data_IF_784101594983
#
_entry.id   IF_784101594983
#
_cell.length_a   1.000
_cell.length_b   1.000
_cell.length_c   1.000
_cell.angle_alpha   90.00
_cell.angle_beta   90.00
_cell.angle_gamma   90.00
#
_symmetry.space_group_name_H-M   'P 1'
#
loop_
_entity.id
_entity.type
_entity.pdbx_description
1 polymer ?
#
# COMPACT_ATOMS: atom_id res chain seq x y z
N UNK A 1 -11.37 8.78 13.25
CA UNK A 1 -10.57 7.81 12.89
C UNK A 1 -11.70 7.42 11.53
N UNK A 2 -10.64 7.08 10.59
CA UNK A 2 -12.06 6.76 9.16
C UNK A 2 -12.38 5.38 9.23
N UNK A 3 -11.96 4.55 9.91
CA UNK A 3 -12.02 3.07 10.40
C UNK A 3 -13.28 2.63 10.67
N UNK A 4 -13.95 3.97 11.33
CA UNK A 4 -15.15 3.28 12.38
C UNK A 4 -16.43 2.95 11.73
N UNK A 5 -16.51 3.50 10.18
CA UNK A 5 -17.61 3.18 9.49
C UNK A 5 -17.30 2.33 8.62
N UNK A 6 -17.64 1.41 7.54
CA UNK A 6 -17.76 1.00 6.45
C UNK A 6 -17.36 1.86 4.97
N UNK A 7 -16.72 1.74 4.37
CA UNK A 7 -16.57 2.38 3.16
C UNK A 7 -17.11 1.37 2.33
N UNK A 8 -17.41 1.96 0.81
CA UNK A 8 -17.68 1.31 -0.20
C UNK A 8 -17.02 0.15 -0.80
N UNK A 9 -15.19 0.34 -0.43
CA UNK A 9 -14.39 -1.06 0.16
C UNK A 9 -14.17 -2.05 0.94
N UNK A 10 -14.84 -1.48 1.87
CA UNK A 10 -14.99 -2.66 3.16
C UNK A 10 -15.80 -3.91 3.40
N UNK A 11 -14.58 -4.68 3.39
CA UNK A 11 -15.53 -6.48 3.27
C UNK A 11 -15.12 -7.33 4.58
N UNK A 12 -14.51 -6.75 5.89
CA UNK A 12 -14.02 -7.38 7.00
C UNK A 12 -14.00 -5.85 8.01
N UNK A 13 -14.23 -6.58 9.07
CA UNK A 13 -13.89 -5.88 10.28
C UNK A 13 -12.37 -6.46 11.07
N UNK A 14 -11.91 -5.61 11.70
CA UNK A 14 -10.96 -5.83 12.88
C UNK A 14 -11.34 -5.34 13.89
N UNK A 15 -11.28 -6.01 15.13
CA UNK A 15 -11.50 -5.69 16.12
C UNK A 15 -10.05 -5.86 17.28
N UNK A 16 -10.29 -4.78 17.66
CA UNK A 16 -8.58 -4.14 18.62
C UNK A 16 -9.41 -3.63 19.94
N UNK A 17 -8.57 -4.36 20.72
CA UNK A 17 -9.63 -3.98 22.09
C UNK A 17 -10.88 -3.71 22.09
N UNK A 18 -12.00 -4.37 21.74
CA UNK A 18 -13.34 -4.56 21.52
C UNK A 18 -13.76 -3.47 20.95
N UNK A 19 -12.71 -2.80 20.10
CA UNK A 19 -13.45 -1.78 19.08
C UNK A 19 -13.57 -2.32 17.58
N UNK A 20 -14.11 -1.54 16.69
CA UNK A 20 -14.49 -2.25 15.43
C UNK A 20 -13.70 -1.44 14.28
N UNK A 21 -13.13 -2.02 13.53
CA UNK A 21 -12.41 -1.08 12.57
C UNK A 21 -12.32 -1.74 10.98
N UNK A 22 -12.89 -0.58 9.94
CA UNK A 22 -13.66 -1.08 8.88
C UNK A 22 -12.91 -1.35 7.91
N UNK A 23 -12.17 -2.05 7.16
CA UNK A 23 -11.21 -2.40 6.13
C UNK A 23 -11.37 -3.83 5.10
N UNK A 24 -10.58 -3.38 4.44
CA UNK A 24 -10.55 -4.48 2.86
C UNK A 24 -9.65 -5.68 3.09
N UNK A 25 -10.09 -6.70 2.97
CA UNK A 25 -9.10 -7.83 3.11
C UNK A 25 -8.12 -7.42 1.61
N UNK A 26 -7.89 -7.62 0.76
CA UNK A 26 -7.62 -7.67 -0.26
C UNK A 26 -6.53 -6.31 -0.45
N UNK A 27 -6.42 -5.60 -0.26
CA UNK A 27 -5.72 -4.41 0.13
C UNK A 27 -4.48 -4.31 1.30
N UNK A 28 -5.69 -5.38 1.94
CA UNK A 28 -4.19 -5.35 3.62
C UNK A 28 -3.60 -6.59 2.64
N UNK A 29 -4.00 -7.51 2.48
CA UNK A 29 -3.31 -8.69 2.31
C UNK A 29 -2.28 -8.57 1.17
N UNK A 30 -2.44 -7.85 -0.32
CA UNK A 30 -1.65 -7.47 -1.15
C UNK A 30 -0.10 -6.38 -0.20
N UNK A 31 -0.36 -5.98 0.82
CA UNK A 31 0.62 -4.99 1.42
C UNK A 31 1.30 -6.08 2.15
N UNK A 32 0.77 -7.46 2.47
CA UNK A 32 1.22 -8.12 4.21
C UNK A 32 0.84 -9.51 3.51
N UNK A 33 2.51 -10.39 3.89
CA UNK A 33 2.16 -11.48 3.43
C UNK A 33 1.09 -12.40 5.21
N UNK A 34 1.54 -11.43 5.72
CA UNK A 34 0.58 -11.96 7.64
C UNK A 34 -0.97 -11.61 7.01
N UNK A 35 -1.19 -10.33 6.81
CA UNK A 35 -2.64 -10.32 6.30
C UNK A 35 -3.25 -11.53 5.30
N UNK A 36 -2.09 -11.50 3.89
CA UNK A 36 -2.72 -12.35 3.30
C UNK A 36 -2.91 -13.74 3.84
N UNK A 37 -1.68 -14.58 4.63
CA UNK A 37 -2.04 -16.10 5.81
C UNK A 37 -3.76 -15.95 6.28
N UNK A 38 -3.80 -14.93 7.37
CA UNK A 38 -4.76 -14.51 7.95
C UNK A 38 -6.00 -14.66 7.63
N UNK A 39 -6.39 -13.86 6.14
CA UNK A 39 -7.66 -13.89 5.18
C UNK A 39 -7.90 -14.59 4.44
N UNK A 40 -7.04 -15.50 3.53
CA UNK A 40 -7.03 -16.66 3.14
C UNK A 40 -6.10 -17.51 2.66
N UNK A 41 -4.85 -17.64 3.66
CA UNK A 41 -4.24 -19.36 4.09
C UNK A 41 -5.77 -20.23 4.77
N UNK A 42 -4.79 -21.13 5.43
CA UNK A 42 -5.64 -22.26 6.30
C UNK A 42 -5.43 -21.80 7.65
N UNK A 43 -5.76 -20.58 8.11
CA UNK A 43 -6.14 -19.72 9.11
C UNK A 43 -7.51 -20.33 9.86
N UNK A 44 -7.46 -19.62 11.24
CA UNK A 44 -8.68 -19.67 11.89
C UNK A 44 -9.40 -18.64 11.43
N UNK A 45 -9.03 -17.55 11.10
CA UNK A 45 -9.73 -16.26 10.23
C UNK A 45 -10.17 -16.36 9.33
N UNK A 46 -9.97 -17.21 8.38
CA UNK A 46 -10.18 -17.64 7.18
C UNK A 46 -11.93 -17.22 6.77
N UNK A 47 -12.31 -16.58 6.11
CA UNK A 47 -14.03 -16.67 6.21
C UNK A 47 -15.00 -15.85 7.10
N UNK A 48 -14.09 -15.43 8.22
CA UNK A 48 -14.90 -14.48 9.02
C UNK A 48 -15.17 -12.89 8.24
N UNK A 49 -16.04 -12.77 9.01
CA UNK A 49 -16.78 -11.32 8.77
C UNK A 49 -15.76 -10.18 9.90
N UNK A 50 -15.52 -10.74 10.88
CA UNK A 50 -14.99 -10.04 12.23
C UNK A 50 -13.92 -11.11 12.56
N UNK A 51 -12.40 -10.33 12.63
CA UNK A 51 -11.38 -11.02 12.71
C UNK A 51 -10.82 -9.97 14.14
N UNK A 52 -10.34 -10.78 15.10
CA UNK A 52 -9.96 -10.06 16.42
C UNK A 52 -8.57 -9.74 16.14
N UNK A 53 -7.60 -8.68 16.48
CA UNK A 53 -6.07 -8.70 16.48
C UNK A 53 -5.81 -8.10 17.90
N UNK A 54 -5.20 -9.69 18.45
CA UNK A 54 -4.60 -9.82 19.62
C UNK A 54 -3.11 -8.91 20.14
N UNK A 55 -3.35 -8.32 21.68
CA UNK A 55 -1.47 -7.75 21.61
C UNK A 55 -1.41 -6.70 20.66
N UNK A 56 -2.42 -5.84 20.60
CA UNK A 56 -1.81 -4.48 20.05
C UNK A 56 -2.70 -3.12 20.78
N UNK A 57 -2.62 -2.01 20.67
CA UNK A 57 -3.49 -0.98 21.18
C UNK A 57 -4.05 -0.35 20.24
N UNK A 58 -5.11 -0.48 20.35
CA UNK A 58 -6.50 0.23 19.30
C UNK A 58 -5.76 1.91 18.60
N UNK A 59 -5.13 2.65 19.70
CA UNK A 59 -4.54 3.97 18.86
C UNK A 59 -3.63 3.46 17.83
N UNK A 60 -2.86 2.79 18.44
CA UNK A 60 -1.23 2.32 17.89
C UNK A 60 -1.92 1.77 16.51
N UNK A 61 -2.95 0.86 16.46
CA UNK A 61 -3.07 0.13 15.19
C UNK A 61 -3.80 1.12 14.00
N UNK A 62 -4.26 2.15 14.88
CA UNK A 62 -5.56 3.22 14.00
C UNK A 62 -4.27 3.56 13.41
N UNK A 63 -2.98 4.14 13.92
CA UNK A 63 -1.53 4.88 13.31
C UNK A 63 -0.80 4.34 12.27
N UNK A 64 -1.10 2.85 12.53
CA UNK A 64 -0.58 1.90 11.59
C UNK A 64 -1.45 1.79 10.38
N UNK A 65 -2.73 1.70 10.27
CA UNK A 65 -3.90 1.03 9.08
C UNK A 65 -3.72 2.82 8.58
N UNK A 66 -3.28 3.65 8.76
CA UNK A 66 -3.43 5.08 8.76
C UNK A 66 -2.19 5.21 7.87
N UNK A 67 -0.77 4.38 8.01
CA UNK A 67 0.25 4.55 7.22
C UNK A 67 -0.10 3.84 6.28
N UNK A 68 -0.60 2.26 6.32
CA UNK A 68 -1.10 1.65 5.21
C UNK A 68 -1.69 2.25 4.20
N UNK A 69 -2.95 2.76 4.52
CA UNK A 69 -3.89 3.14 3.43
C UNK A 69 -3.81 4.67 2.90
N UNK A 70 -4.01 4.50 1.82
CA UNK A 70 -3.39 6.47 1.26
C UNK A 70 -4.46 7.19 1.89
N UNK A 71 -3.01 8.35 1.99
CA UNK A 71 -3.93 9.49 2.62
C UNK A 71 -2.39 10.25 3.44
N UNK A 72 -2.86 11.74 4.14
CA UNK A 72 -1.83 12.95 4.13
C UNK A 72 -1.56 12.28 5.95
N UNK A 73 -1.76 10.79 6.80
CA UNK A 73 -0.88 10.66 7.53
C UNK A 73 0.77 10.46 7.50
N UNK A 74 1.53 11.32 8.74
CA UNK A 74 2.69 11.33 8.10
C UNK A 74 3.21 10.36 9.65
N UNK A 75 4.12 9.59 9.74
CA UNK A 75 5.19 8.86 10.57
C UNK A 75 6.01 10.53 11.63
N UNK A 76 5.34 10.21 12.67
CA UNK A 76 6.07 11.35 14.06
C UNK A 76 7.02 10.50 14.67
N UNK A 77 7.89 11.18 15.34
CA UNK A 77 8.56 11.10 16.42
C UNK A 77 7.79 9.81 17.50
N UNK A 78 6.46 10.09 17.99
CA UNK A 78 5.48 9.50 19.04
C UNK A 78 4.82 8.24 18.08
N UNK A 79 4.69 8.38 16.94
CA UNK A 79 4.33 7.11 16.27
C UNK A 79 5.00 6.07 15.86
N UNK A 80 6.57 7.15 15.30
CA UNK A 80 7.33 5.56 15.24
C UNK A 80 7.70 4.68 15.88
N UNK A 81 8.17 4.74 17.19
CA UNK A 81 8.39 3.15 17.63
C UNK A 81 7.54 1.99 17.57
N UNK A 82 6.14 2.36 17.67
CA UNK A 82 4.82 1.59 17.25
C UNK A 82 4.70 1.59 16.63
N UNK A 83 4.74 2.04 15.09
CA UNK A 83 5.01 1.93 13.98
C UNK A 83 6.10 0.70 13.59
N UNK A 84 6.97 1.28 13.76
CA UNK A 84 8.19 -0.20 13.60
C UNK A 84 7.83 -1.29 14.01
N UNK A 85 7.35 -1.29 15.65
CA UNK A 85 6.97 -2.45 16.38
C UNK A 85 5.87 -3.52 15.34
N UNK A 86 4.87 -2.78 15.02
CA UNK A 86 3.66 -3.45 14.33
C UNK A 86 4.30 -4.06 12.98
N UNK A 87 5.34 -3.13 12.12
CA UNK A 87 5.04 -3.21 11.05
C UNK A 87 6.31 -4.72 10.75
N UNK A 88 7.65 -4.86 12.11
CA UNK A 88 7.95 -6.33 12.27
C UNK A 88 7.07 -7.22 12.56
N UNK A 89 5.80 -7.28 12.56
CA UNK A 89 4.69 -8.10 13.03
C UNK A 89 3.86 -8.70 11.57
N UNK A 90 3.98 -7.44 10.88
CA UNK A 90 2.69 -7.22 9.59
C UNK A 90 3.78 -7.68 8.44
N UNK A 91 4.86 -7.23 8.73
CA UNK A 91 5.35 -7.19 6.94
C UNK A 91 5.05 -6.11 6.26
N UNK A 92 4.96 -5.17 6.06
CA UNK A 92 4.23 -4.03 5.22
C UNK A 92 5.38 -3.38 4.42
N UNK A 93 5.65 -3.77 3.40
CA UNK A 93 7.06 -3.37 2.67
C UNK A 93 6.99 -1.42 2.73
N UNK A 94 5.75 -1.02 2.22
CA UNK A 94 5.78 0.32 1.66
C UNK A 94 5.21 1.34 3.50
N UNK A 95 5.09 0.42 4.91
CA UNK A 95 5.55 1.05 6.00
C UNK A 95 6.53 1.07 6.59
N UNK A 96 7.73 -0.01 6.11
CA UNK A 96 9.14 0.05 6.58
C UNK A 96 10.03 1.47 5.07
N UNK A 97 9.25 1.30 4.13
CA UNK A 97 9.73 2.49 3.25
C UNK A 97 9.54 3.69 3.35
N UNK A 98 8.14 3.77 4.18
CA UNK A 98 7.98 5.49 4.95
C UNK A 98 8.53 5.59 6.32
N UNK A 99 8.92 4.24 7.08
CA UNK A 99 9.66 4.60 8.26
C UNK A 99 10.95 5.24 8.11
N UNK A 100 12.06 4.61 6.95
CA UNK A 100 13.33 4.69 6.54
C UNK A 100 13.33 6.63 6.57
N UNK A 101 12.15 7.00 5.30
CA UNK A 101 12.51 8.37 5.08
C UNK A 101 12.00 9.54 6.19
N UNK A 102 11.51 8.83 7.32
CA UNK A 102 11.06 9.45 8.16
C UNK A 102 12.24 9.58 9.16
N UNK A 103 13.08 8.70 9.01
CA UNK A 103 14.48 8.49 10.09
C UNK A 103 15.12 9.13 9.40
N UNK A 104 15.40 9.40 8.15
CA UNK A 104 16.64 9.66 7.40
C UNK A 104 16.61 11.79 7.05
N UNK A 105 14.61 11.71 7.41
CA UNK A 105 14.33 13.17 7.50
C UNK A 105 14.69 13.94 8.75
N UNK A 106 14.86 12.92 9.86
CA UNK A 106 14.50 13.42 10.82
C UNK A 106 15.48 13.69 11.86
N UNK A 107 15.56 14.97 12.73
CA UNK A 107 16.70 15.71 13.12
C UNK A 107 16.36 15.37 14.80
N UNK A 108 15.71 14.40 15.31
CA UNK A 108 15.65 14.16 16.11
C UNK A 108 16.38 12.81 16.99
N UNK A 109 16.80 12.38 15.97
CA UNK A 109 17.32 11.10 16.70
C UNK A 109 19.17 11.80 16.55
N UNK A 110 19.54 10.70 17.27
CA UNK A 110 21.12 10.89 17.11
C UNK A 110 21.57 9.85 16.29
N UNK A 111 23.09 10.32 15.54
CA UNK A 111 23.68 9.24 15.01
C UNK A 111 23.41 7.58 14.99
N UNK A 112 24.10 7.20 16.42
CA UNK A 112 23.97 5.96 16.91
C UNK A 112 22.74 5.41 16.67
N UNK A 113 21.41 6.11 17.36
CA UNK A 113 20.39 6.09 17.35
C UNK A 113 19.69 5.49 15.68
N UNK A 114 19.72 6.30 15.09
CA UNK A 114 19.76 6.36 13.43
C UNK A 114 20.37 5.27 12.93
N UNK A 115 21.89 4.93 13.17
CA UNK A 115 22.63 3.95 12.75
C UNK A 115 21.94 2.18 13.32
N UNK A 116 21.11 1.78 14.40
CA UNK A 116 20.72 1.00 14.77
C UNK A 116 19.50 0.93 14.13
N UNK A 117 18.26 1.94 14.06
CA UNK A 117 17.47 1.95 13.75
C UNK A 117 17.15 1.69 12.13
N UNK A 118 18.35 2.24 11.02
CA UNK A 118 18.29 1.86 10.01
C UNK A 118 18.99 0.01 9.54
N UNK A 119 19.80 0.29 10.49
CA UNK A 119 20.90 -1.59 10.47
C UNK A 119 19.21 -2.75 10.57
N UNK A 120 17.93 -2.15 11.62
CA UNK A 120 16.99 -3.29 11.78
C UNK A 120 15.73 -2.94 10.47
N UNK A 121 15.84 -1.76 9.89
CA UNK A 121 14.88 -1.67 8.53
C UNK A 121 15.65 -2.41 7.28
N UNK A 122 16.85 -2.61 7.58
CA UNK A 122 17.88 -3.22 6.56
C UNK A 122 17.36 -4.74 6.79
N UNK A 123 17.83 -5.30 7.72
CA UNK A 123 17.13 -6.36 8.28
C UNK A 123 15.50 -7.37 7.93
N UNK A 124 15.02 -5.90 7.99
CA UNK A 124 13.28 -6.21 7.58
C UNK A 124 13.17 -5.96 6.41
N UNK A 125 13.87 -5.41 5.59
CA UNK A 125 13.92 -5.94 4.33
C UNK A 125 14.39 -6.97 3.17
N UNK A 126 15.24 -7.33 3.45
CA UNK A 126 15.92 -8.68 3.53
C UNK A 126 14.71 -9.65 3.86
N UNK A 127 14.59 -10.04 4.97
CA UNK A 127 13.05 -10.55 5.23
C UNK A 127 12.30 -10.56 4.15
N UNK A 128 11.41 -9.46 3.66
CA UNK A 128 10.51 -9.25 2.86
C UNK A 128 10.77 -9.01 1.29
N UNK A 129 11.96 -9.45 1.37
CA UNK A 129 13.11 -9.76 -0.71
C UNK A 129 11.77 -9.67 -1.50
N UNK A 130 12.09 -8.34 -2.34
CA UNK A 130 11.23 -8.42 -3.68
C UNK A 130 11.13 -9.71 -4.89
N UNK A 131 9.99 -10.64 -4.84
CA UNK A 131 9.74 -10.83 -6.41
C UNK A 131 10.40 -10.01 -7.19
N UNK A 132 10.13 -10.88 -8.75
CA UNK A 132 10.22 -10.21 -9.86
C UNK A 132 8.93 -9.16 -9.87
N UNK A 133 9.00 -7.96 -10.82
CA UNK A 133 7.69 -7.33 -11.40
C UNK A 133 6.46 -7.86 -10.87
N UNK A 134 6.17 -7.51 -9.60
CA UNK A 134 4.69 -7.98 -9.17
C UNK A 134 3.53 -8.31 -10.25
N UNK A 135 3.36 -7.63 -11.47
CA UNK A 135 2.67 -7.28 -12.35
C UNK A 135 2.70 -8.29 -13.55
N UNK A 136 3.68 -8.86 -13.96
CA UNK A 136 4.47 -9.81 -15.28
C UNK A 136 3.55 -11.17 -15.19
N UNK A 137 3.06 -11.48 -14.28
CA UNK A 137 2.07 -12.75 -13.70
C UNK A 137 0.99 -12.54 -13.08
N UNK A 138 -0.43 -13.27 -12.91
CA UNK A 138 -1.56 -13.30 -12.00
C UNK A 138 -1.02 -13.48 -10.99
N UNK A 139 -1.39 -13.21 -9.42
CA UNK A 139 -1.64 -13.40 -8.71
C UNK A 139 -2.64 -13.68 -8.15
N UNK A 140 -2.74 -14.41 -7.00
CA UNK A 140 -3.85 -14.96 -6.18
C UNK A 140 -4.92 -13.61 -6.04
N UNK A 141 -4.78 -12.03 -5.99
CA UNK A 141 -5.46 -11.07 -5.76
C UNK A 141 -5.66 -10.19 -7.58
N UNK A 142 -5.00 -10.93 -8.29
CA UNK A 142 -5.46 -10.49 -9.34
C UNK A 142 -6.69 -10.56 -10.17
N UNK A 143 -7.36 -9.80 -10.79
CA UNK A 143 -8.70 -9.56 -11.00
C UNK A 143 -8.96 -8.43 -12.41
N UNK A 144 -7.76 -8.13 -12.88
CA UNK A 144 -7.56 -7.17 -13.71
C UNK A 144 -6.66 -7.34 -14.77
N UNK A 145 -6.53 -7.32 -16.06
CA UNK A 145 -5.02 -6.68 -16.99
C UNK A 145 -4.92 -5.63 -17.58
N UNK A 146 -4.46 -4.59 -17.41
CA UNK A 146 -3.92 -3.65 -17.65
C UNK A 146 -2.80 -3.75 -18.88
N UNK A 147 -3.31 -3.35 -20.53
CA UNK A 147 -2.42 -3.27 -21.83
C UNK A 147 -1.98 -1.85 -21.89
N UNK A 148 -0.42 -2.37 -21.59
CA UNK A 148 0.20 -0.94 -22.04
C UNK A 148 1.25 -1.16 -23.09
N UNK A 149 1.25 -0.39 -24.18
CA UNK A 149 2.15 -1.01 -25.40
C UNK A 149 1.96 -2.52 -25.62
N UNK A 150 1.25 -2.84 -25.34
CA UNK A 150 0.60 -4.47 -26.10
C UNK A 150 1.45 -4.98 -24.98
N UNK A 151 1.87 -4.36 -23.75
CA UNK A 151 2.35 -5.39 -22.60
C UNK A 151 1.38 -5.57 -21.49
N UNK A 152 1.18 -6.86 -20.66
CA UNK A 152 0.23 -7.09 -19.84
C UNK A 152 0.52 -6.58 -18.28
N UNK A 153 -0.23 -6.02 -17.60
CA UNK A 153 0.09 -6.12 -16.36
C UNK A 153 -1.11 -6.42 -15.66
N UNK A 154 -1.13 -7.43 -14.75
CA UNK A 154 -1.75 -8.11 -13.64
C UNK A 154 -2.04 -7.38 -12.56
N UNK A 155 -3.29 -6.66 -12.36
CA UNK A 155 -3.35 -6.25 -11.11
C UNK A 155 -5.21 -6.32 -10.59
N UNK A 156 -5.56 -5.62 -9.51
CA UNK A 156 -6.53 -5.78 -8.69
C UNK A 156 -7.38 -4.67 -8.84
N UNK A 157 -8.82 -3.99 -9.55
CA UNK A 157 -9.40 -3.50 -9.63
C UNK A 157 -9.55 -2.53 -7.91
N UNK A 158 -9.81 -3.53 -7.47
CA UNK A 158 -10.22 -2.54 -5.80
C UNK A 158 -9.32 -2.03 -5.36
N UNK A 159 -7.97 -2.20 -5.49
CA UNK A 159 -6.57 -2.06 -5.23
C UNK A 159 -6.67 -0.30 -6.11
N UNK A 160 -6.39 -0.69 -6.93
CA UNK A 160 -6.44 0.35 -7.75
C UNK A 160 -7.08 1.82 -7.61
N UNK A 161 -8.61 1.42 -7.64
CA UNK A 161 -9.74 2.23 -7.23
C UNK A 161 -9.88 2.94 -5.78
N UNK A 162 -9.20 2.17 -4.82
CA UNK A 162 -8.52 2.74 -3.36
C UNK A 162 -7.66 3.89 -3.74
N UNK A 163 -6.51 4.11 -4.86
CA UNK A 163 -5.42 4.90 -4.59
C UNK A 163 -5.96 6.02 -6.35
N UNK A 164 -7.09 5.78 -6.76
CA UNK A 164 -7.15 6.36 -7.99
C UNK A 164 -8.55 6.61 -8.41
N UNK A 165 -9.41 7.92 -8.05
CA UNK A 165 -10.71 8.08 -8.55
C UNK A 165 -11.08 7.80 -10.29
N UNK A 166 -9.65 8.24 -10.84
CA UNK A 166 -10.02 7.79 -12.08
C UNK A 166 -10.04 5.98 -12.54
N UNK A 167 -9.50 5.46 -11.50
CA UNK A 167 -9.55 4.14 -12.08
C UNK A 167 -11.23 3.22 -11.23
N UNK A 168 -11.59 3.90 -10.26
CA UNK A 168 -12.73 3.57 -9.48
C UNK A 168 -13.78 4.41 -10.51
N UNK A 169 -13.88 5.29 -10.50
CA UNK A 169 -14.88 5.88 -11.79
C UNK A 169 -14.81 4.69 -13.44
N UNK A 170 -13.54 4.21 -13.79
CA UNK A 170 -13.64 3.31 -14.99
C UNK A 170 -14.07 1.95 -14.72
N UNK A 171 -13.65 2.08 -13.69
CA UNK A 171 -13.94 0.16 -12.83
C UNK A 171 -14.96 -0.21 -12.37
N UNK A 172 -15.85 0.82 -12.09
CA UNK A 172 -16.73 0.43 -10.75
C UNK A 172 -18.12 1.38 -11.42
N UNK A 173 -18.07 2.57 -12.36
CA UNK A 173 -18.87 3.09 -12.86
C UNK A 173 -19.12 3.34 -13.88
N UNK A 174 -19.79 4.06 -14.54
CA UNK A 174 -20.69 3.69 -15.66
C UNK A 174 -20.06 3.53 -16.95
N UNK A 175 -18.42 3.13 -17.23
CA UNK A 175 -18.05 3.28 -18.33
C UNK A 175 -18.00 1.76 -18.62
N UNK A 176 -17.31 1.18 -20.33
CA UNK A 176 -17.47 0.35 -20.81
C UNK A 176 -16.37 -0.49 -20.40
N UNK A 177 -15.19 0.03 -19.55
CA UNK A 177 -14.59 -1.12 -18.79
C UNK A 177 -14.76 -1.88 -17.79
N UNK A 178 -16.05 -1.55 -16.94
CA UNK A 178 -16.37 -1.79 -15.58
C UNK A 178 -16.43 -3.73 -16.42
N UNK A 179 -16.91 -4.14 -16.67
CA UNK A 179 -16.88 -5.77 -17.39
C UNK A 179 -15.54 -6.19 -17.72
N UNK A 180 -14.69 -5.50 -17.98
CA UNK A 180 -13.70 -6.14 -19.10
C UNK A 180 -12.43 -7.03 -18.30
N UNK A 181 -12.22 -7.72 -18.76
CA UNK A 181 -11.04 -8.35 -18.04
C UNK A 181 -9.83 -7.84 -18.04
N UNK A 182 -9.77 -7.17 -19.28
CA UNK A 182 -8.52 -6.20 -20.43
C UNK A 182 -8.62 -5.04 -20.79
N UNK A 183 -7.75 -4.31 -20.12
CA UNK A 183 -8.40 -2.94 -20.15
C UNK A 183 -7.11 -2.40 -20.93
N UNK A 184 -6.79 -1.30 -22.12
CA UNK A 184 -5.94 -1.02 -22.71
C UNK A 184 -5.54 0.63 -22.26
N UNK A 185 -4.69 0.89 -21.55
CA UNK A 185 -3.96 2.40 -21.41
C UNK A 185 -3.39 2.87 -22.19
N UNK A 186 -3.90 4.20 -22.78
CA UNK A 186 -2.98 4.51 -24.26
C UNK A 186 -2.11 5.75 -23.69
N UNK A 187 -1.71 6.17 -24.38
CA UNK A 187 -0.56 7.25 -24.07
C UNK A 187 0.28 7.40 -23.07
N UNK A 188 0.36 6.71 -22.65
CA UNK A 188 1.34 6.05 -21.21
C UNK A 188 2.14 5.38 -22.28
N UNK A 189 4.08 5.34 -21.48
CA UNK A 189 4.91 4.56 -21.83
C UNK A 189 5.10 3.44 -20.78
N UNK A 190 5.31 2.16 -21.32
CA UNK A 190 5.15 1.18 -20.55
C UNK A 190 5.98 1.01 -19.15
N UNK A 191 7.14 1.32 -19.24
CA UNK A 191 8.59 1.49 -18.10
C UNK A 191 7.39 2.61 -17.29
N UNK A 192 7.35 3.75 -17.33
CA UNK A 192 6.89 4.88 -16.40
C UNK A 192 5.15 4.10 -15.87
N UNK A 193 4.30 3.36 -16.62
CA UNK A 193 3.11 3.33 -16.38
C UNK A 193 3.43 2.04 -15.26
N UNK A 194 4.27 1.23 -15.08
CA UNK A 194 5.05 -0.30 -14.36
C UNK A 194 5.26 0.42 -13.20
N UNK A 195 6.54 2.21 -13.34
CA UNK A 195 6.97 2.75 -12.55
C UNK A 195 6.14 3.00 -10.92
N UNK A 196 4.95 4.01 -11.94
CA UNK A 196 4.01 4.11 -11.28
C UNK A 196 2.81 2.93 -10.18
N UNK A 197 3.13 2.32 -10.81
CA UNK A 197 2.40 0.99 -10.54
C UNK A 197 2.92 0.73 -8.76
N UNK A 198 4.34 0.40 -9.43
CA UNK A 198 5.44 0.63 -8.22
C UNK A 198 5.21 1.36 -7.02
N UNK A 199 4.82 2.35 -6.98
CA UNK A 199 4.86 3.22 -6.20
C UNK A 199 3.25 3.29 -5.13
N UNK A 200 2.67 2.45 -5.55
CA UNK A 200 1.19 1.91 -5.29
C UNK A 200 1.32 1.04 -4.71
N UNK A 201 1.45 -0.52 -5.23
CA UNK A 201 1.87 -1.37 -4.57
C UNK A 201 2.50 -1.30 -4.23
N UNK A 202 3.03 -2.63 -3.04
CA UNK A 202 3.87 -2.76 -2.23
C UNK A 202 5.38 -3.35 -2.65
N UNK A 203 6.61 -1.73 -2.74
CA UNK A 203 7.79 -2.54 -3.16
C UNK A 203 8.68 -1.31 -2.56
N UNK A 204 9.90 -2.22 -2.69
CA UNK A 204 10.76 -1.28 -1.99
C UNK A 204 11.31 -0.54 -3.44
N UNK A 205 10.85 -0.32 -4.39
CA UNK A 205 10.95 0.55 -5.80
C UNK A 205 11.87 2.02 -5.20
N UNK A 206 12.73 2.35 -5.95
CA UNK A 206 13.06 3.83 -5.46
C UNK A 206 12.97 4.60 -6.48
N UNK A 207 12.65 6.23 -6.41
CA UNK A 207 12.10 6.82 -7.27
C UNK A 207 13.25 7.64 -7.47
N UNK A 208 13.81 7.88 -8.83
CA UNK A 208 14.73 8.61 -9.24
C UNK A 208 14.40 10.06 -9.86
N UNK A 209 15.81 10.90 -10.05
CA UNK A 209 14.98 12.30 -9.82
C UNK A 209 14.65 12.06 -11.39
N UNK A 210 14.84 11.55 -12.30
CA UNK A 210 15.08 11.60 -13.23
C UNK A 210 13.04 10.54 -13.84
N UNK A 211 12.82 9.79 -13.07
CA UNK A 211 11.51 9.93 -13.14
C UNK A 211 10.44 10.03 -12.42
N UNK A 212 11.19 11.17 -11.18
CA UNK A 212 9.77 11.89 -10.76
C UNK A 212 9.04 12.30 -11.48
N UNK A 213 9.70 13.39 -12.44
CA UNK A 213 8.41 14.66 -13.32
C UNK A 213 7.33 13.51 -13.99
N UNK A 214 8.07 12.11 -14.60
CA UNK A 214 7.21 11.31 -15.24
C UNK A 214 5.90 11.20 -14.30
N UNK A 215 6.41 9.97 -13.01
CA UNK A 215 5.41 9.77 -12.36
C UNK A 215 4.77 10.53 -11.72
N UNK A 216 4.67 12.36 -11.72
CA UNK A 216 4.12 13.39 -11.29
C UNK A 216 2.81 13.46 -12.81
N UNK A 217 3.29 13.61 -13.33
CA UNK A 217 2.88 13.82 -14.60
C UNK A 217 1.21 12.44 -14.93
N UNK A 218 1.95 11.61 -14.18
CA UNK A 218 0.60 10.31 -14.62
C UNK A 218 -0.15 10.60 -13.09
N UNK A 219 0.80 10.57 -12.37
CA UNK A 219 0.05 10.64 -10.32
C UNK A 219 -1.04 11.64 -11.09
N UNK A 220 -0.87 12.68 -11.38
CA UNK A 220 -1.42 13.86 -11.97
C UNK A 220 -3.09 13.29 -12.92
N UNK A 221 -2.69 12.74 -13.90
CA UNK A 221 -3.91 12.12 -14.31
C UNK A 221 -4.26 11.47 -14.30
N UNK A 222 -4.22 9.81 -13.60
CA UNK A 222 -4.84 9.07 -12.84
C UNK A 222 -5.47 9.90 -11.10
N UNK A 223 -5.05 10.99 -11.06
CA UNK A 223 -5.81 11.95 -9.92
C UNK A 223 -5.06 10.86 -8.73
N UNK A 224 -4.05 10.20 -8.44
CA UNK A 224 -2.95 9.91 -7.57
C UNK A 224 -2.50 10.78 -6.55
N UNK A 225 -3.23 11.43 -5.88
CA UNK A 225 -3.10 12.86 -5.01
C UNK A 225 -2.20 12.73 -3.71
N UNK A 226 -1.70 11.05 -3.55
CA UNK A 226 -1.27 11.18 -2.23
C UNK A 226 0.56 10.89 -2.69
N UNK A 227 0.51 10.24 -4.06
CA UNK A 227 1.78 10.41 -4.67
C UNK A 227 2.43 11.64 -4.88
N UNK A 228 1.31 12.52 -5.25
CA UNK A 228 1.68 14.23 -6.17
C UNK A 228 2.18 15.10 -3.90
N UNK A 229 1.23 14.32 -3.61
CA UNK A 229 1.72 15.22 -2.02
C UNK A 229 3.36 15.20 -1.03
N UNK A 230 3.63 13.29 -1.75
CA UNK A 230 4.67 12.62 -1.13
C UNK A 230 5.58 13.13 -1.75
N UNK A 231 6.04 13.55 -3.34
CA UNK A 231 6.90 13.63 -3.87
C UNK A 231 7.25 15.18 -4.40
N UNK A 232 6.27 16.35 -4.19
CA UNK A 232 6.24 17.71 -3.91
C UNK A 232 7.12 18.26 -2.85
N UNK A 233 6.62 17.38 -1.49
CA UNK A 233 6.60 18.02 0.10
C UNK A 233 8.00 17.29 0.70
N UNK A 234 8.29 16.27 0.05
CA UNK A 234 9.30 15.54 0.78
C UNK A 234 11.03 15.40 -0.60
N UNK A 235 10.78 15.45 -1.47
CA UNK A 235 11.88 16.06 -2.25
C UNK A 235 12.02 17.38 -2.83
#
# INVERSE_FOLDING_TARGET
NRFTSPSEFSNVVLVVENKKLHVNKEFLAIHSPVFTEMFFGESAEKGKEEVEIKDVFYEEFVDFLNVIYPGYSSISNTSFPHIMKLNSRFHVKDVLRKCELFLNSSGHFNEETKFLLSTQIEMLKQLMADAPNPFDAPSQFSNVILVVEGKKLHVNKEFLAIHSPVFAAMLFGSFAEKGKEQIEIKNVAYEEFSDLLKLVYPSFTVVTVDSVVQILKLADQFQMKVLIWIYVYFY
#
